data_IF_913218936228
#
_entry.id   IF_913218936228
#
_cell.length_a   1.000
_cell.length_b   1.000
_cell.length_c   1.000
_cell.angle_alpha   90.00
_cell.angle_beta   90.00
_cell.angle_gamma   90.00
#
_symmetry.space_group_name_H-M   'P 1'
#
loop_
_entity.id
_entity.type
_entity.pdbx_description
1 polymer ?
#
# COMPACT_ATOMS: atom_id res chain seq x y z
N UNK A 1 -10.15 4.47 -10.90
CA UNK A 1 -9.96 4.76 -9.94
C UNK A 1 -9.06 5.91 -10.22
N UNK A 2 -9.37 6.97 -9.44
CA UNK A 2 -8.56 7.67 -9.11
C UNK A 2 -6.96 8.30 -8.43
N UNK A 3 -5.91 9.19 -8.71
CA UNK A 3 -4.82 8.72 -7.86
C UNK A 3 -5.51 9.52 -6.11
N UNK A 4 -6.33 10.63 -6.83
CA UNK A 4 -6.93 10.97 -5.16
C UNK A 4 -7.63 9.89 -4.55
N UNK A 5 -8.41 8.85 -5.16
CA UNK A 5 -8.89 7.68 -4.31
C UNK A 5 -7.54 6.76 -4.00
N UNK A 6 -6.84 6.40 -4.24
CA UNK A 6 -5.43 5.81 -3.90
C UNK A 6 -4.77 6.40 -2.71
N UNK A 7 -4.68 8.17 -2.31
CA UNK A 7 -4.26 8.50 -1.70
C UNK A 7 -5.08 8.51 -0.31
N UNK A 8 -5.76 8.15 -0.35
CA UNK A 8 -7.37 8.35 0.83
C UNK A 8 -7.73 6.71 1.60
N UNK A 9 -6.78 6.23 0.08
CA UNK A 9 -6.94 4.16 0.88
C UNK A 9 -5.63 4.00 1.58
N UNK A 10 -4.12 5.14 1.28
CA UNK A 10 -3.27 4.87 1.64
C UNK A 10 -3.59 5.87 2.77
N UNK A 11 -3.88 6.72 3.04
CA UNK A 11 -4.24 7.53 4.47
C UNK A 11 -5.38 6.21 5.27
N UNK A 12 -6.19 5.78 4.98
CA UNK A 12 -7.16 4.41 5.66
C UNK A 12 -6.28 3.81 6.05
N UNK A 13 -5.47 2.98 5.58
CA UNK A 13 -4.15 1.99 5.84
C UNK A 13 -3.37 2.50 6.77
N UNK A 14 -3.12 3.74 7.14
CA UNK A 14 -2.42 4.69 8.32
C UNK A 14 -3.01 4.41 9.30
N UNK A 15 -4.23 4.77 9.30
CA UNK A 15 -5.05 4.91 10.24
C UNK A 15 -5.40 3.51 10.81
N UNK A 16 -5.51 2.65 9.94
CA UNK A 16 -5.94 1.01 10.72
C UNK A 16 -4.55 0.59 11.61
N UNK A 17 -3.21 0.89 10.66
CA UNK A 17 -2.08 0.20 11.44
C UNK A 17 -1.81 1.18 12.94
N UNK A 18 -2.65 1.80 13.14
CA UNK A 18 -2.53 2.83 14.34
C UNK A 18 -3.40 2.18 15.56
N UNK A 19 -4.67 1.84 14.76
CA UNK A 19 -6.29 1.78 15.22
C UNK A 19 -5.18 -0.60 15.20
N UNK A 20 -4.42 -1.04 15.11
CA UNK A 20 -4.00 -2.11 15.59
C UNK A 20 -3.14 -2.70 15.86
N UNK A 21 -2.92 -2.93 17.13
CA UNK A 21 -2.34 -2.88 18.31
C UNK A 21 -1.39 -4.46 17.71
N UNK A 22 -2.25 -5.37 17.50
CA UNK A 22 -1.61 -6.75 16.32
C UNK A 22 -0.36 -6.92 16.14
N UNK A 23 -0.31 -5.53 15.01
CA UNK A 23 0.95 -5.46 14.45
C UNK A 23 2.02 -5.07 15.14
N UNK A 24 3.41 -5.87 14.82
CA UNK A 24 4.92 -5.75 15.64
C UNK A 24 4.94 -3.95 15.08
N UNK A 25 5.97 -3.36 15.59
CA UNK A 25 6.64 -1.89 15.21
C UNK A 25 7.34 -2.39 13.69
N UNK A 26 8.06 -3.47 13.35
CA UNK A 26 9.02 -3.59 12.49
C UNK A 26 7.26 -3.72 10.98
N UNK A 27 6.74 -4.64 11.45
CA UNK A 27 5.49 -4.45 10.63
C UNK A 27 4.91 -3.36 9.95
N UNK A 28 4.50 -2.18 11.32
CA UNK A 28 4.07 -0.89 10.51
C UNK A 28 5.31 -0.28 10.10
N UNK A 29 6.73 -0.36 10.61
CA UNK A 29 7.75 0.33 9.99
C UNK A 29 7.83 0.08 8.56
N UNK A 30 7.65 -1.33 7.81
CA UNK A 30 7.51 -1.97 6.77
C UNK A 30 6.55 -1.46 5.96
N UNK A 31 5.14 -1.44 6.32
CA UNK A 31 4.17 -0.87 6.00
C UNK A 31 4.50 0.71 5.40
N UNK A 32 4.48 1.62 6.44
CA UNK A 32 4.68 2.75 6.32
C UNK A 32 6.09 3.18 5.40
N UNK A 33 7.12 2.31 5.01
CA UNK A 33 8.03 2.63 4.34
C UNK A 33 7.59 2.57 2.40
N UNK A 34 6.43 1.31 2.68
CA UNK A 34 5.82 1.37 1.44
C UNK A 34 4.81 2.55 1.16
N UNK A 35 3.81 2.71 1.53
CA UNK A 35 2.97 3.64 2.12
C UNK A 35 3.79 5.13 1.46
N UNK A 36 4.74 5.40 2.04
CA UNK A 36 5.88 6.47 1.40
C UNK A 36 6.13 6.37 0.19
N UNK A 37 6.69 5.37 -0.03
CA UNK A 37 6.78 4.83 -1.69
C UNK A 37 5.81 5.08 -2.70
N UNK A 38 4.95 4.86 -2.41
CA UNK A 38 3.80 5.11 -3.17
C UNK A 38 3.54 6.46 -3.55
N UNK A 39 3.85 6.97 -1.92
CA UNK A 39 2.97 8.54 -1.94
C UNK A 39 3.77 9.74 -2.92
N UNK A 40 5.40 9.05 -2.70
CA UNK A 40 6.48 9.59 -3.28
C UNK A 40 6.22 9.32 -4.98
N UNK A 41 5.99 8.33 -5.33
CA UNK A 41 6.19 8.15 -6.57
C UNK A 41 4.73 8.74 -7.59
N UNK A 42 3.29 8.89 -6.54
CA UNK A 42 2.37 9.81 -6.98
C UNK A 42 2.71 10.97 -7.11
N UNK A 43 3.83 11.55 -6.55
CA UNK A 43 4.36 13.38 -6.46
C UNK A 43 4.83 13.13 -7.97
N UNK A 44 5.87 12.43 -7.96
CA UNK A 44 6.54 12.73 -9.19
C UNK A 44 6.70 12.11 -10.19
N UNK A 45 4.81 11.57 -10.72
CA UNK A 45 4.77 10.94 -11.68
C UNK A 45 5.30 10.34 -12.69
N UNK A 46 6.61 9.54 -12.17
CA UNK A 46 7.51 8.94 -13.05
C UNK A 46 6.83 7.49 -13.74
N UNK A 47 6.43 7.27 -14.95
CA UNK A 47 5.32 6.33 -15.20
C UNK A 47 6.66 4.57 -15.28
N UNK A 48 7.70 5.13 -15.53
CA UNK A 48 8.51 3.70 -15.52
C UNK A 48 9.24 2.89 -14.73
N UNK A 49 9.35 2.88 -13.60
CA UNK A 49 9.36 2.55 -12.67
C UNK A 49 8.12 1.26 -11.84
N UNK A 50 6.99 1.74 -12.09
CA UNK A 50 5.81 1.58 -11.46
C UNK A 50 5.51 -0.11 -11.65
N UNK A 51 5.96 -0.85 -12.53
CA UNK A 51 5.72 -2.40 -12.42
C UNK A 51 6.64 -2.78 -11.19
N UNK A 52 7.47 -2.35 -11.05
CA UNK A 52 7.83 -2.85 -9.33
C UNK A 52 7.32 -2.23 -7.81
N UNK A 53 6.24 -1.36 -8.35
CA UNK A 53 5.53 -1.02 -7.26
C UNK A 53 4.47 -1.73 -6.49
N UNK A 54 3.24 -2.34 -7.69
CA UNK A 54 2.67 -3.67 -7.95
C UNK A 54 2.64 -4.38 -7.42
N UNK A 55 3.89 -4.42 -8.04
CA UNK A 55 4.72 -5.91 -7.41
C UNK A 55 5.10 -6.15 -5.65
N UNK A 56 5.64 -5.01 -5.70
CA UNK A 56 5.77 -5.07 -4.09
C UNK A 56 4.52 -4.67 -3.20
N UNK A 57 3.64 -4.05 -3.35
CA UNK A 57 2.59 -4.23 -2.83
C UNK A 57 1.43 -5.27 -3.26
N UNK A 58 1.72 -6.19 -3.92
CA UNK A 58 1.22 -7.53 -3.77
C UNK A 58 1.78 -8.44 -3.06
N UNK A 59 3.30 -8.62 -3.46
CA UNK A 59 3.95 -8.96 -2.05
C UNK A 59 3.77 -8.80 -0.61
N UNK A 60 3.50 -7.81 -0.16
CA UNK A 60 3.42 -6.96 0.81
C UNK A 60 2.15 -7.66 1.49
N UNK A 61 1.35 -7.48 0.41
CA UNK A 61 -0.26 -8.43 0.78
C UNK A 61 -0.42 -9.45 1.05
N UNK A 62 0.53 -10.03 0.42
CA UNK A 62 0.91 -11.58 0.54
C UNK A 62 0.95 -12.19 1.89
N UNK A 63 2.52 -11.91 2.15
CA UNK A 63 3.11 -11.81 3.47
C UNK A 63 1.82 -11.48 5.00
N UNK A 64 0.98 -10.26 4.43
CA UNK A 64 0.64 -9.77 5.48
C UNK A 64 -1.28 -10.65 5.84
N UNK A 65 -0.93 -11.64 4.59
CA UNK A 65 -2.48 -12.62 4.51
C UNK A 65 -2.88 -13.34 5.39
N UNK A 66 -2.02 -13.73 6.29
CA UNK A 66 -1.82 -15.30 7.29
C UNK A 66 -2.38 -14.50 8.52
N UNK A 67 -1.97 -13.15 8.60
CA UNK A 67 -1.33 -12.67 10.37
C UNK A 67 -2.63 -11.62 10.35
N UNK A 68 -2.69 -10.77 8.97
CA UNK A 68 -3.36 -9.86 8.96
C UNK A 68 -4.48 -9.49 7.70
N UNK A 69 -5.47 -10.27 7.72
CA UNK A 69 -6.42 -10.28 6.85
C UNK A 69 -6.70 -8.81 6.31
N UNK A 70 -6.99 -7.99 7.26
CA UNK A 70 -7.73 -6.65 6.61
C UNK A 70 -6.50 -5.57 5.79
N UNK A 71 -5.44 -6.03 6.64
CA UNK A 71 -4.23 -4.44 6.18
C UNK A 71 -4.09 -5.82 5.06
N UNK A 72 -3.77 -7.04 4.33
CA UNK A 72 -3.66 -7.23 3.11
C UNK A 72 -4.55 -7.42 2.41
N UNK A 73 -6.24 -7.06 2.84
CA UNK A 73 -6.98 -6.54 1.58
C UNK A 73 -7.01 -5.20 1.30
N UNK A 74 -6.61 -4.25 2.51
CA UNK A 74 -6.44 -2.91 1.76
C UNK A 74 -5.07 -2.87 0.91
N UNK A 75 -3.98 -3.54 0.80
CA UNK A 75 -2.97 -3.70 0.11
C UNK A 75 -3.28 -4.01 -1.05
N UNK A 76 -3.87 -5.15 -1.43
CA UNK A 76 -4.53 -5.86 -2.42
C UNK A 76 -5.06 -4.68 -2.98
N UNK A 77 -6.16 -3.76 -2.20
CA UNK A 77 -6.83 -2.96 -3.10
C UNK A 77 -6.07 -1.29 -3.49
N UNK A 78 -5.13 -1.29 -3.02
CA UNK A 78 -4.05 -0.46 -3.75
C UNK A 78 -3.30 -0.85 -4.77
N UNK A 79 -2.55 -2.25 -4.37
CA UNK A 79 -2.37 -2.95 -5.68
C UNK A 79 -3.17 -2.95 -6.93
N UNK A 80 -4.40 -3.20 -6.62
CA UNK A 80 -5.62 -3.27 -7.77
C UNK A 80 -5.72 -1.67 -8.53
N UNK A 81 -5.33 -0.76 -7.90
CA UNK A 81 -5.84 0.59 -7.54
C UNK A 81 -4.43 0.89 -9.02
N UNK A 82 -3.35 0.96 -8.39
CA UNK A 82 -2.00 1.00 -9.06
C UNK A 82 -2.13 0.42 -10.46
N UNK A 83 -2.17 -0.93 -10.55
CA UNK A 83 -2.35 -1.24 -12.22
C UNK A 83 -3.54 -0.84 -12.80
N UNK A 84 -4.77 -0.34 -12.28
CA UNK A 84 -5.67 0.41 -12.87
C UNK A 84 -5.45 1.52 -13.37
N UNK A 85 -4.65 2.32 -12.80
CA UNK A 85 -4.37 4.19 -13.03
C UNK A 85 -3.11 3.37 -14.39
N UNK A 86 -2.63 2.48 -15.00
CA UNK A 86 -1.64 2.49 -15.96
C UNK A 86 -0.31 2.97 -15.36
N UNK A 87 -0.02 2.79 -14.06
CA UNK A 87 1.02 2.93 -13.40
C UNK A 87 1.78 1.66 -12.57
#
# INVERSE_FOLDING_TARGET
MSVQDLRDQLRSLRKQLEEQPALTLRERDDIHALIDRIEDRLRTGDAASHSGLTGGVTRAAERFEAGHPKVAGTLRSIGVALANIGI
#
